data_IF_882389368376
#
_entry.id   IF_882389368376
#
_cell.length_a   1.000
_cell.length_b   1.000
_cell.length_c   1.000
_cell.angle_alpha   90.00
_cell.angle_beta   90.00
_cell.angle_gamma   90.00
#
_symmetry.space_group_name_H-M   'P 1'
#
loop_
_entity.id
_entity.type
_entity.pdbx_description
1 polymer ?
#
# COMPACT_ATOMS: atom_id res chain seq x y z
N UNK A 1 -31.85 -3.52 5.19
CA UNK A 1 -31.23 -3.58 4.58
C UNK A 1 -29.63 -2.94 4.38
N UNK A 2 -29.28 -2.89 5.48
CA UNK A 2 -27.75 -1.69 6.02
C UNK A 2 -26.97 -1.83 4.43
N UNK A 3 -26.40 -0.71 3.63
CA UNK A 3 -25.48 -1.07 2.88
C UNK A 3 -24.19 -1.38 3.07
N UNK A 4 -23.27 -2.22 2.78
CA UNK A 4 -21.60 -2.56 3.19
C UNK A 4 -21.21 -1.23 3.40
N UNK A 5 -21.38 -0.07 2.97
CA UNK A 5 -20.69 1.09 2.93
C UNK A 5 -21.07 1.61 4.50
N UNK A 6 -22.24 1.48 4.56
CA UNK A 6 -22.46 2.07 6.07
C UNK A 6 -22.35 1.28 7.09
N UNK A 7 -22.49 0.34 7.13
CA UNK A 7 -21.51 -0.30 8.31
C UNK A 7 -20.22 -0.26 8.66
N UNK A 8 -19.29 0.20 7.85
CA UNK A 8 -17.71 0.55 7.60
C UNK A 8 -17.80 2.04 8.67
N UNK A 9 -18.76 2.95 8.51
CA UNK A 9 -18.79 3.89 9.14
C UNK A 9 -19.61 4.26 10.42
N UNK A 10 -20.18 2.98 10.60
CA UNK A 10 -21.38 2.66 11.72
C UNK A 10 -20.22 2.07 13.09
N UNK A 11 -19.18 1.77 12.73
CA UNK A 11 -18.17 0.71 13.61
C UNK A 11 -16.50 1.50 13.68
N UNK A 12 -16.55 3.02 13.25
CA UNK A 12 -15.28 3.73 12.93
C UNK A 12 -14.16 2.61 14.19
N UNK A 13 -14.92 3.07 15.34
CA UNK A 13 -13.42 2.92 16.80
C UNK A 13 -13.15 1.14 16.30
N UNK A 14 -13.82 0.54 16.01
CA UNK A 14 -13.52 -1.36 15.91
C UNK A 14 -12.71 -0.75 14.70
N UNK A 15 -12.97 -0.63 13.37
CA UNK A 15 -11.97 -0.37 12.09
C UNK A 15 -10.31 0.49 13.15
N UNK A 16 -10.38 1.50 13.32
CA UNK A 16 -9.30 1.84 14.30
C UNK A 16 -8.73 0.93 14.72
N UNK A 17 -9.36 0.16 15.48
CA UNK A 17 -8.02 -0.65 16.33
C UNK A 17 -7.79 -1.77 15.41
N UNK A 18 -8.78 -2.19 14.52
CA UNK A 18 -8.29 -2.97 13.67
C UNK A 18 -7.06 -3.09 12.63
N UNK A 19 -7.13 -1.70 12.11
CA UNK A 19 -6.11 -0.66 11.54
C UNK A 19 -4.49 -0.88 12.67
N UNK A 20 -4.74 -0.60 13.45
CA UNK A 20 -3.71 -0.28 15.08
C UNK A 20 -3.35 -1.70 14.77
N UNK A 21 -3.94 -2.74 15.25
CA UNK A 21 -3.31 -4.12 15.47
C UNK A 21 -2.91 -4.93 13.93
N UNK A 22 -3.03 -4.51 12.45
CA UNK A 22 -2.46 -4.80 11.62
C UNK A 22 -1.57 -4.26 11.38
N UNK A 23 -1.15 -2.96 11.44
CA UNK A 23 0.33 -2.08 11.67
C UNK A 23 0.52 -2.78 12.69
N UNK A 24 0.58 -2.86 14.07
CA UNK A 24 1.64 -3.30 14.61
C UNK A 24 1.97 -5.18 14.21
N UNK A 25 1.03 -5.68 13.74
CA UNK A 25 1.31 -7.46 13.27
C UNK A 25 1.99 -7.36 12.50
N UNK A 26 2.36 -6.06 11.31
CA UNK A 26 3.10 -6.04 10.45
C UNK A 26 4.42 -5.76 10.97
N UNK A 27 4.45 -5.01 12.03
CA UNK A 27 6.19 -4.55 12.60
C UNK A 27 6.42 -5.24 14.03
N UNK A 28 5.73 -6.29 14.34
CA UNK A 28 5.99 -7.17 15.62
C UNK A 28 6.71 -8.23 15.15
N UNK A 29 8.16 -8.32 15.96
CA UNK A 29 9.15 -9.66 15.56
C UNK A 29 10.36 -9.29 14.76
N UNK A 30 10.65 -8.05 13.90
CA UNK A 30 12.15 -8.12 13.58
C UNK A 30 12.04 -6.75 13.09
N UNK A 31 12.85 -5.76 13.48
CA UNK A 31 13.64 -4.70 12.70
C UNK A 31 13.94 -5.68 10.71
N UNK A 32 14.10 -6.75 10.75
CA UNK A 32 14.37 -7.18 9.80
C UNK A 32 12.96 -7.44 9.11
N UNK A 33 11.38 -6.94 9.48
CA UNK A 33 10.69 -7.07 8.68
C UNK A 33 10.42 -5.82 8.10
N UNK A 34 10.46 -4.94 8.81
CA UNK A 34 10.54 -3.17 8.43
C UNK A 34 11.96 -3.35 7.13
N UNK A 35 13.28 -3.87 7.15
CA UNK A 35 14.13 -3.43 6.35
C UNK A 35 13.67 -4.17 5.22
N UNK A 36 13.00 -5.36 5.29
CA UNK A 36 12.86 -6.09 4.08
C UNK A 36 11.33 -5.12 3.30
N UNK A 37 10.43 -4.34 3.90
CA UNK A 37 9.41 -4.14 3.30
C UNK A 37 10.40 -2.88 2.86
N UNK A 38 11.19 -2.33 3.00
CA UNK A 38 12.21 -1.48 2.15
C UNK A 38 13.21 -1.78 1.15
N UNK A 39 13.30 -2.86 1.10
CA UNK A 39 14.29 -3.24 0.68
C UNK A 39 14.15 -3.44 -0.47
N UNK A 40 13.08 -4.60 -0.75
CA UNK A 40 11.87 -5.05 -1.66
C UNK A 40 11.49 -3.81 -2.92
N UNK A 41 11.04 -2.71 -2.59
CA UNK A 41 10.77 -1.52 -3.57
C UNK A 41 11.90 -0.78 -3.62
N UNK A 42 13.03 -0.49 -3.45
CA UNK A 42 14.03 0.14 -3.58
C UNK A 42 14.67 -0.76 -4.47
N UNK A 43 14.68 -2.33 -4.24
CA UNK A 43 16.01 -3.65 -5.53
C UNK A 43 14.81 -2.88 -7.03
N UNK A 44 13.17 -2.95 -6.81
CA UNK A 44 12.46 -2.97 -7.39
C UNK A 44 12.48 -1.63 -8.89
N UNK A 45 12.94 -0.25 -7.76
CA UNK A 45 12.91 0.84 -8.60
C UNK A 45 14.51 0.91 -9.23
N UNK A 46 15.27 0.43 -8.75
CA UNK A 46 16.75 0.24 -9.48
C UNK A 46 16.72 -0.69 -10.17
N UNK A 47 15.74 -1.73 -10.59
CA UNK A 47 16.03 -2.79 -11.83
C UNK A 47 15.36 -1.96 -13.04
N UNK A 48 14.06 -1.29 -12.32
CA UNK A 48 13.45 -0.49 -13.49
C UNK A 48 13.82 0.62 -13.92
N UNK A 49 15.14 1.26 -12.80
CA UNK A 49 15.30 2.23 -13.36
C UNK A 49 16.75 2.19 -14.69
N UNK A 50 17.36 0.91 -14.14
CA UNK A 50 18.43 0.49 -14.72
C UNK A 50 18.21 0.02 -15.88
N UNK A 51 16.86 -0.63 -16.44
CA UNK A 51 16.27 -1.13 -17.51
C UNK A 51 16.01 -0.11 -18.37
N UNK A 52 15.15 0.51 -17.79
CA UNK A 52 14.29 1.23 -18.66
C UNK A 52 15.27 2.79 -19.18
N UNK A 53 16.36 3.57 -18.22
CA UNK A 53 17.11 4.42 -18.42
C UNK A 53 18.37 4.00 -18.96
N UNK A 54 18.94 2.41 -18.72
CA UNK A 54 20.56 2.45 -19.31
C UNK A 54 20.11 1.50 -20.58
N UNK A 55 19.11 0.38 -20.38
CA UNK A 55 19.21 -0.38 -21.76
C UNK A 55 18.59 0.30 -22.58
N UNK A 56 17.26 0.26 -22.20
CA UNK A 56 16.17 0.58 -23.63
C UNK A 56 16.58 2.32 -23.71
N UNK A 57 17.08 3.37 -23.16
CA UNK A 57 17.51 4.87 -23.14
C UNK A 57 16.39 5.37 -23.17
N UNK A 58 15.31 5.52 -22.72
CA UNK A 58 14.00 5.71 -23.12
C UNK A 58 14.08 7.43 -22.80
N UNK A 59 13.70 8.52 -23.72
CA UNK A 59 14.12 9.89 -23.37
C UNK A 59 12.87 10.37 -23.07
N UNK A 60 12.65 10.67 -21.78
CA UNK A 60 11.45 11.60 -21.18
C UNK A 60 11.19 12.87 -21.79
N UNK A 61 10.51 13.35 -22.49
CA UNK A 61 10.43 14.98 -23.05
C UNK A 61 9.31 14.98 -21.80
N UNK A 62 9.74 16.60 -21.33
CA UNK A 62 8.88 17.39 -20.39
C UNK A 62 7.49 17.81 -21.07
N UNK A 63 7.90 18.18 -22.44
CA UNK A 63 6.45 18.63 -22.47
C UNK A 63 5.05 17.09 -22.96
N UNK A 64 5.58 16.28 -22.51
CA UNK A 64 4.48 14.64 -23.00
C UNK A 64 4.41 14.70 -21.11
N UNK A 65 5.48 14.70 -20.27
CA UNK A 65 5.17 14.28 -19.18
C UNK A 65 5.30 15.00 -17.86
N UNK A 66 5.79 16.55 -17.94
CA UNK A 66 6.08 17.26 -17.34
C UNK A 66 7.22 17.38 -16.42
N UNK A 67 8.69 15.81 -16.84
CA UNK A 67 9.48 16.03 -16.43
C UNK A 67 10.71 15.67 -17.29
N UNK A 68 11.67 15.91 -17.51
CA UNK A 68 13.17 15.23 -18.39
C UNK A 68 13.47 14.12 -17.57
N UNK A 69 13.01 13.69 -15.86
CA UNK A 69 13.39 12.62 -15.38
C UNK A 69 13.10 11.51 -15.50
N UNK A 70 12.86 10.53 -16.53
CA UNK A 70 12.46 8.98 -16.24
C UNK A 70 12.44 8.33 -14.95
N UNK A 71 13.41 8.47 -14.18
CA UNK A 71 12.83 8.19 -12.33
C UNK A 71 11.93 9.21 -11.89
N UNK A 72 11.76 10.12 -11.82
CA UNK A 72 10.31 10.85 -11.26
C UNK A 72 9.25 10.83 -12.38
N UNK A 73 9.40 10.32 -13.61
CA UNK A 73 8.04 10.12 -14.02
C UNK A 73 7.65 8.60 -14.05
N UNK A 74 8.56 7.24 -13.59
CA UNK A 74 8.62 6.05 -13.24
C UNK A 74 7.62 5.95 -11.44
N UNK A 75 8.37 6.80 -10.91
CA UNK A 75 8.02 6.60 -9.48
C UNK A 75 6.79 7.59 -9.11
N UNK A 76 5.96 8.71 -10.46
CA UNK A 76 4.59 9.06 -10.01
C UNK A 76 3.89 7.76 -10.33
N UNK A 77 3.86 6.91 -11.32
CA UNK A 77 3.19 5.64 -11.68
C UNK A 77 3.48 4.44 -10.34
N UNK A 78 4.36 4.35 -10.15
CA UNK A 78 5.40 3.16 -9.26
C UNK A 78 4.70 2.78 -7.38
N UNK A 79 4.85 4.25 -7.09
CA UNK A 79 4.06 4.11 -5.42
C UNK A 79 2.10 4.14 -5.66
N UNK A 80 1.56 5.10 -6.81
CA UNK A 80 0.06 4.46 -6.12
C UNK A 80 0.00 3.02 -6.88
N UNK A 81 0.95 2.07 -7.85
CA UNK A 81 0.75 0.91 -7.99
C UNK A 81 1.20 -0.03 -6.93
N UNK A 82 2.32 0.21 -6.37
CA UNK A 82 2.32 -0.44 -5.24
C UNK A 82 1.42 -0.58 -3.89
N UNK A 83 0.73 0.41 -3.27
CA UNK A 83 -0.21 0.94 -2.77
C UNK A 83 -1.61 0.39 -3.37
N UNK A 84 -1.62 -0.08 -4.66
CA UNK A 84 -2.64 -0.59 -4.84
C UNK A 84 -2.83 -2.21 -4.69
N UNK A 85 -1.50 -2.55 -5.48
CA UNK A 85 -1.02 -3.92 -5.36
C UNK A 85 -0.87 -4.63 -4.64
N UNK A 86 -0.27 -3.92 -3.45
CA UNK A 86 -0.11 -4.96 -1.63
C UNK A 86 -1.76 -4.99 -1.08
N UNK A 87 -2.73 -3.46 -1.59
CA UNK A 87 -3.95 -3.93 -0.56
C UNK A 87 -5.05 -4.69 -1.16
N UNK A 88 -4.84 -4.76 -2.59
CA UNK A 88 -5.57 -5.78 -2.95
C UNK A 88 -4.75 -7.43 -2.54
N UNK A 89 -3.98 -7.75 -2.90
CA UNK A 89 -3.61 -9.02 -2.58
C UNK A 89 -3.89 -9.46 -1.27
N UNK A 90 -4.05 -8.57 0.01
CA UNK A 90 -3.94 -8.64 1.06
C UNK A 90 -5.20 -8.57 1.57
N UNK A 91 -6.29 -7.78 0.96
CA UNK A 91 -7.62 -7.90 0.61
C UNK A 91 -8.34 -9.60 0.28
N UNK A 92 -7.91 -9.93 -0.09
CA UNK A 92 -8.30 -11.47 -0.92
C UNK A 92 -7.89 -12.03 0.18
N UNK A 93 -6.78 -12.20 0.70
CA UNK A 93 -6.49 -13.21 1.80
C UNK A 93 -7.42 -12.86 3.32
N UNK A 94 -7.76 -11.94 3.54
CA UNK A 94 -7.40 -11.11 4.89
C UNK A 94 -8.72 -12.14 5.56
N UNK A 95 -9.82 -12.48 4.56
CA UNK A 95 -11.18 -13.39 5.26
C UNK A 95 -10.73 -14.89 5.43
N UNK A 96 -9.65 -15.43 4.71
CA UNK A 96 -9.48 -16.51 5.59
C UNK A 96 -8.33 -17.02 6.87
N UNK A 97 -7.84 -15.65 6.50
CA UNK A 97 -6.71 -15.10 8.06
C UNK A 97 -7.36 -14.91 9.24
N UNK A 98 -8.38 -14.65 9.05
CA UNK A 98 -9.45 -13.90 10.32
C UNK A 98 -10.85 -14.71 10.08
N UNK A 99 -10.44 -16.07 9.73
CA UNK A 99 -11.68 -16.69 9.85
C UNK A 99 -11.87 -17.15 11.63
N UNK A 100 -11.33 -17.34 12.40
CA UNK A 100 -11.37 -17.87 13.59
C UNK A 100 -11.67 -16.51 14.52
N UNK A 101 -11.68 -15.25 13.76
CA UNK A 101 -12.68 -14.33 14.14
C UNK A 101 -14.05 -14.44 14.09
N UNK A 102 -14.17 -14.18 12.72
CA UNK A 102 -15.50 -14.35 11.91
C UNK A 102 -16.27 -15.22 12.45
N UNK A 103 -15.82 -16.05 13.14
CA UNK A 103 -16.43 -17.49 14.09
C UNK A 103 -16.99 -17.15 14.98
N UNK A 104 -16.32 -16.31 15.72
CA UNK A 104 -16.38 -16.43 17.05
C UNK A 104 -16.83 -14.92 17.34
N UNK A 105 -17.11 -14.01 16.81
CA UNK A 105 -17.61 -12.82 16.96
C UNK A 105 -18.36 -12.29 15.88
N UNK A 106 -19.66 -11.69 16.28
CA UNK A 106 -20.55 -11.27 15.56
C UNK A 106 -20.15 -9.50 14.85
N UNK A 107 -19.52 -8.84 14.00
CA UNK A 107 -19.13 -8.14 13.44
C UNK A 107 -19.74 -8.12 11.71
N UNK A 108 -19.35 -6.83 11.34
CA UNK A 108 -19.81 -6.65 9.83
C UNK A 108 -18.15 -7.03 8.97
N UNK A 109 -18.35 -8.39 8.13
CA UNK A 109 -16.94 -8.93 7.42
C UNK A 109 -16.69 -7.51 6.57
N UNK A 110 -16.91 -6.81 6.48
CA UNK A 110 -16.77 -5.85 5.36
C UNK A 110 -15.22 -4.92 6.21
N UNK A 111 -15.54 -5.15 6.95
CA UNK A 111 -14.53 -4.08 8.12
C UNK A 111 -13.25 -4.68 7.86
N UNK A 112 -12.90 -5.68 7.64
CA UNK A 112 -11.43 -6.60 7.17
C UNK A 112 -10.80 -6.27 6.02
N UNK A 113 -11.52 -6.22 5.26
CA UNK A 113 -10.55 -5.65 3.89
C UNK A 113 -10.63 -4.57 3.80
N UNK A 114 -11.97 -3.58 4.37
CA UNK A 114 -11.27 -2.11 4.58
C UNK A 114 -10.76 -1.57 5.43
N UNK A 115 -10.38 -2.21 6.74
CA UNK A 115 -9.22 -2.08 7.57
C UNK A 115 -7.66 -2.48 7.10
N UNK A 116 -7.39 -3.53 5.88
CA UNK A 116 -6.42 -3.76 5.31
C UNK A 116 -5.82 -2.76 4.32
N UNK A 117 -7.06 -2.40 3.43
CA UNK A 117 -6.42 -1.27 2.60
C UNK A 117 -6.14 0.25 3.18
N UNK A 118 -6.96 0.29 4.26
CA UNK A 118 -6.55 1.63 4.91
C UNK A 118 -5.38 1.64 5.83
N UNK A 119 -4.83 0.08 6.17
CA UNK A 119 -3.62 -0.08 6.77
C UNK A 119 -2.32 -0.04 5.76
N UNK A 120 -2.25 -1.00 4.34
CA UNK A 120 -1.65 -0.41 3.32
C UNK A 120 -1.61 0.67 2.61
N UNK A 121 -3.08 2.07 2.85
CA UNK A 121 -2.60 3.05 2.11
C UNK A 121 -2.03 3.50 2.94
N UNK A 122 -1.82 3.60 4.40
CA UNK A 122 -0.96 4.47 5.50
C UNK A 122 0.50 3.85 5.27
N UNK A 123 0.73 2.79 5.21
CA UNK A 123 2.35 2.17 5.09
C UNK A 123 2.94 2.27 3.75
N UNK A 124 2.23 2.32 2.75
CA UNK A 124 2.77 2.81 1.30
C UNK A 124 2.50 4.13 1.39
N UNK A 125 1.32 5.23 1.90
CA UNK A 125 1.42 6.27 1.58
C UNK A 125 2.73 7.29 1.91
N UNK A 126 3.86 6.63 2.88
CA UNK A 126 4.25 6.93 3.64
C UNK A 126 5.58 7.60 2.37
N UNK A 127 5.84 6.70 1.57
CA UNK A 127 6.73 6.23 0.38
C UNK A 127 6.15 7.66 -0.47
N UNK A 128 4.74 7.90 -0.78
CA UNK A 128 4.06 8.25 -1.82
C UNK A 128 4.13 10.01 -1.29
N UNK A 129 4.53 10.23 -0.30
CA UNK A 129 4.46 11.55 0.83
C UNK A 129 5.66 11.92 0.77
N UNK A 130 6.73 11.29 0.91
CA UNK A 130 7.96 11.51 0.43
C UNK A 130 8.61 11.79 -1.04
N UNK A 131 7.66 11.00 -1.50
CA UNK A 131 7.76 11.14 -3.49
C UNK A 131 7.10 12.71 -3.46
N UNK A 132 6.05 13.13 -3.08
CA UNK A 132 4.98 14.38 -3.01
C UNK A 132 6.39 15.60 -2.39
N UNK A 133 6.80 15.35 -1.31
CA UNK A 133 7.70 16.32 -0.99
C UNK A 133 8.86 16.54 -1.62
N UNK A 134 9.43 15.44 -2.54
CA UNK A 134 10.83 15.64 -3.60
C UNK A 134 10.40 16.49 -4.99
N UNK A 135 8.80 16.16 -4.75
CA UNK A 135 8.64 17.29 -6.37
C UNK A 135 8.48 19.33 -5.78
N UNK A 136 8.39 20.06 -4.95
CA UNK A 136 8.12 20.86 -4.37
C UNK A 136 9.43 21.07 -4.07
#
# INVERSE_FOLDING_TARGET
MKTPISSVFGYRHLLEEFIGREIKGRFIGSVAGILWTLIHPIVNIVVYYFIFSMVMRIQVKIEETGTDSFFVFFLSGFFPWLMFAESLSKSVGVLIENANLITKVVFPVELLPAGVVLSGAVINGVGMYFFLLYLI
#
